data_IF_022812479837
#
_entry.id   IF_022812479837
#
_cell.length_a   1.000
_cell.length_b   1.000
_cell.length_c   1.000
_cell.angle_alpha   90.00
_cell.angle_beta   90.00
_cell.angle_gamma   90.00
#
_symmetry.space_group_name_H-M   'P 1'
#
loop_
_entity.id
_entity.type
_entity.pdbx_description
1 polymer ?
#
# COMPACT_ATOMS: atom_id res chain seq x y z
N UNK A 1 13.85 12.44 -3.75
CA UNK A 1 12.61 11.52 -4.18
C UNK A 1 11.46 11.69 -4.66
N UNK A 2 10.77 11.54 -5.39
CA UNK A 2 9.66 11.41 -5.91
C UNK A 2 8.56 10.56 -5.20
N UNK A 3 6.86 10.78 -5.00
CA UNK A 3 6.13 10.11 -4.63
C UNK A 3 4.69 10.19 -5.25
N UNK A 4 4.57 9.17 -6.07
CA UNK A 4 3.52 9.14 -7.35
C UNK A 4 2.06 8.78 -6.12
N UNK A 5 1.28 8.94 -6.89
CA UNK A 5 -0.02 8.62 -6.69
C UNK A 5 -0.87 7.85 -7.43
N UNK A 6 -0.88 6.53 -7.29
CA UNK A 6 -1.05 5.23 -8.41
C UNK A 6 -2.89 5.64 -8.04
N UNK A 7 -3.46 5.29 -8.44
CA UNK A 7 -5.12 4.55 -7.60
C UNK A 7 -5.65 4.73 -9.17
N UNK A 8 -5.69 3.40 -9.70
CA UNK A 8 -6.21 2.70 -11.00
C UNK A 8 -7.72 2.76 -10.58
N UNK A 9 -8.35 2.64 -9.61
CA UNK A 9 -10.02 2.63 -9.45
C UNK A 9 -10.76 4.40 -9.38
N UNK A 10 -9.84 4.91 -9.30
CA UNK A 10 -10.14 6.77 -9.31
C UNK A 10 -9.55 7.35 -10.40
N UNK A 11 -9.10 7.34 -11.16
CA UNK A 11 -8.16 7.92 -12.39
C UNK A 11 -9.09 7.45 -13.19
N UNK A 12 -9.92 8.78 -14.21
CA UNK A 12 -11.03 8.41 -14.69
C UNK A 12 -9.80 9.02 -15.92
N UNK A 13 -8.80 9.10 -16.34
CA UNK A 13 -7.51 9.26 -17.17
C UNK A 13 -6.41 7.99 -16.74
N UNK A 14 -6.76 7.01 -17.40
CA UNK A 14 -5.40 6.10 -17.27
C UNK A 14 -4.30 6.56 -17.94
N UNK A 15 -3.17 6.21 -16.89
CA UNK A 15 -1.62 6.19 -16.99
C UNK A 15 -1.45 6.09 -18.66
N UNK A 16 -0.80 7.13 -19.17
CA UNK A 16 -0.10 6.20 -21.11
C UNK A 16 0.27 4.94 -20.38
N UNK A 17 0.54 3.85 -21.60
CA UNK A 17 1.38 2.94 -21.21
C UNK A 17 3.10 3.25 -21.61
N UNK A 18 3.38 2.42 -20.51
CA UNK A 18 4.88 2.75 -19.94
C UNK A 18 5.42 4.01 -19.23
N UNK A 19 4.18 4.98 -19.05
CA UNK A 19 4.62 5.90 -18.18
C UNK A 19 5.95 5.89 -17.12
N UNK A 20 5.73 4.44 -15.99
CA UNK A 20 6.50 4.60 -15.32
C UNK A 20 7.98 4.26 -15.85
N UNK A 21 7.44 3.47 -16.56
CA UNK A 21 9.34 3.23 -17.16
C UNK A 21 10.11 4.30 -17.56
N UNK A 22 9.25 5.27 -18.74
CA UNK A 22 9.84 6.33 -18.91
C UNK A 22 9.92 7.55 -17.98
N UNK A 23 9.17 7.25 -16.89
CA UNK A 23 9.92 8.08 -15.18
C UNK A 23 10.78 7.97 -15.03
N UNK A 24 11.02 6.61 -14.79
CA UNK A 24 12.07 6.28 -14.11
C UNK A 24 13.75 6.46 -15.21
N UNK A 25 13.61 6.12 -16.53
CA UNK A 25 14.59 6.56 -17.43
C UNK A 25 14.63 8.19 -17.38
N UNK A 26 13.91 8.88 -16.81
CA UNK A 26 13.97 10.47 -16.76
C UNK A 26 14.33 11.27 -15.15
N UNK A 27 14.18 10.03 -14.56
CA UNK A 27 14.12 10.96 -13.30
C UNK A 27 15.36 9.35 -11.88
N UNK A 28 16.24 9.84 -11.61
CA UNK A 28 17.24 8.84 -11.18
C UNK A 28 17.53 8.66 -9.71
N UNK A 29 16.53 9.55 -8.87
CA UNK A 29 16.33 9.62 -7.93
C UNK A 29 15.31 8.82 -7.26
N UNK A 30 15.30 8.20 -6.03
CA UNK A 30 13.73 7.28 -5.32
C UNK A 30 13.02 7.77 -5.74
N UNK A 31 12.11 6.52 -6.35
CA UNK A 31 10.86 6.50 -6.69
C UNK A 31 9.91 5.94 -5.62
N UNK A 32 8.78 6.19 -4.83
CA UNK A 32 7.41 6.14 -4.48
C UNK A 32 6.30 5.77 -4.87
N UNK A 33 5.62 5.00 -4.85
CA UNK A 33 4.07 4.87 -5.35
C UNK A 33 3.09 4.27 -4.23
N UNK A 34 2.21 4.89 -4.08
CA UNK A 34 1.22 4.56 -2.99
C UNK A 34 -0.23 4.32 -3.87
N UNK A 35 -1.03 3.76 -3.04
CA UNK A 35 -2.38 3.88 -3.30
C UNK A 35 -2.84 2.32 -4.30
N UNK A 36 -4.13 1.62 -4.04
CA UNK A 36 -4.42 0.62 -5.17
C UNK A 36 -3.29 -0.61 -5.13
N UNK A 37 -2.06 -0.20 -5.05
CA UNK A 37 -1.42 -1.68 -5.14
C UNK A 37 -1.01 -3.04 -3.78
N UNK A 38 -1.77 -3.72 -4.79
CA UNK A 38 -1.04 -5.42 -3.78
C UNK A 38 -0.10 -5.42 -3.84
N UNK A 39 0.35 -7.19 -2.38
CA UNK A 39 1.74 -7.41 -3.07
C UNK A 39 2.29 -7.80 -4.01
N UNK A 40 1.42 -8.38 -4.65
CA UNK A 40 1.45 -8.94 -6.48
C UNK A 40 2.08 -7.82 -7.20
N UNK A 41 0.76 -6.68 -7.27
CA UNK A 41 1.77 -5.50 -8.05
C UNK A 41 2.84 -4.42 -7.85
N UNK A 42 3.24 -4.55 -6.49
CA UNK A 42 3.70 -3.97 -6.00
C UNK A 42 5.44 -4.73 -6.19
N UNK A 43 5.36 -6.08 -5.97
CA UNK A 43 6.12 -6.87 -6.20
C UNK A 43 7.38 -6.40 -7.48
N UNK A 44 6.10 -6.85 -8.57
CA UNK A 44 6.19 -7.00 -10.00
C UNK A 44 6.61 -5.23 -10.32
N UNK A 45 5.92 -4.50 -9.98
CA UNK A 45 6.38 -2.98 -10.43
C UNK A 45 8.34 -2.76 -9.39
N UNK A 46 8.66 -3.68 -8.75
CA UNK A 46 10.12 -3.63 -8.23
C UNK A 46 10.70 -4.26 -9.01
N UNK A 47 10.38 -5.51 -9.54
CA UNK A 47 11.11 -6.39 -10.29
C UNK A 47 11.39 -5.42 -11.82
N UNK A 48 10.27 -5.08 -12.18
CA UNK A 48 10.69 -4.55 -13.14
C UNK A 48 11.69 -3.02 -13.48
N UNK A 49 11.95 -2.72 -12.07
CA UNK A 49 12.48 -1.34 -11.97
C UNK A 49 12.18 -0.46 -12.17
N UNK A 50 10.71 0.08 -12.05
CA UNK A 50 10.29 0.87 -12.11
C UNK A 50 9.96 2.46 -11.14
N UNK A 51 9.92 1.52 -9.77
CA UNK A 51 9.76 2.10 -8.78
C UNK A 51 11.11 1.69 -7.57
N UNK A 52 11.38 2.46 -6.89
CA UNK A 52 12.19 2.26 -5.52
C UNK A 52 11.58 1.49 -4.27
N UNK A 53 10.43 1.80 -4.12
CA UNK A 53 9.46 1.97 -3.14
C UNK A 53 8.33 1.73 -3.15
N UNK A 54 7.18 1.08 -2.58
CA UNK A 54 5.85 1.04 -2.50
C UNK A 54 4.89 1.15 -0.88
N UNK A 55 4.18 2.44 -0.86
CA UNK A 55 4.12 2.28 0.80
C UNK A 55 2.50 1.63 0.42
N UNK A 56 2.06 1.03 1.40
CA UNK A 56 0.55 0.47 1.74
C UNK A 56 -0.19 1.64 3.02
N UNK A 57 -1.13 1.91 2.70
CA UNK A 57 -1.98 2.73 3.70
C UNK A 57 -3.18 1.91 4.20
N UNK A 58 -4.41 1.88 3.56
CA UNK A 58 -5.68 1.01 4.55
C UNK A 58 -4.98 -0.67 4.79
N UNK A 59 -4.04 -1.42 3.83
CA UNK A 59 -3.47 -2.19 4.55
C UNK A 59 -3.27 -2.30 6.12
N UNK A 60 -2.50 -1.36 6.00
CA UNK A 60 -1.37 -0.98 7.28
C UNK A 60 -1.98 -0.95 8.95
N UNK A 61 -3.42 -0.11 8.01
CA UNK A 61 -4.26 0.17 9.26
C UNK A 61 -4.57 -1.03 10.38
N UNK A 62 -4.94 -2.39 9.35
CA UNK A 62 -5.87 -3.45 10.45
C UNK A 62 -4.76 -4.01 10.12
N UNK A 63 -3.40 -4.28 9.98
CA UNK A 63 -2.40 -5.52 10.29
C UNK A 63 -0.85 -4.80 10.40
N UNK A 64 -0.95 -4.38 12.06
CA UNK A 64 0.22 -3.80 12.37
C UNK A 64 1.62 -4.64 11.80
N UNK A 65 1.47 -5.95 11.67
CA UNK A 65 2.54 -6.74 11.15
C UNK A 65 2.52 -7.06 10.00
N UNK A 66 1.96 -6.21 9.27
CA UNK A 66 1.92 -6.30 7.45
C UNK A 66 3.40 -7.09 6.41
N UNK A 67 4.10 -6.22 7.39
CA UNK A 67 5.17 -6.85 6.47
C UNK A 67 5.63 -7.95 6.62
N UNK A 68 5.66 -8.82 7.55
CA UNK A 68 5.66 -10.15 8.20
C UNK A 68 4.76 -11.09 7.56
N UNK A 69 3.23 -10.54 7.43
CA UNK A 69 2.35 -11.38 6.54
C UNK A 69 2.84 -11.04 5.35
N UNK A 70 3.05 -10.45 4.58
CA UNK A 70 3.60 -10.27 2.96
C UNK A 70 4.80 -11.06 3.10
N UNK A 71 5.62 -10.90 3.71
CA UNK A 71 6.52 -12.03 3.37
C UNK A 71 5.94 -13.30 3.74
N UNK A 72 5.56 -13.50 4.74
CA UNK A 72 5.17 -15.46 4.38
C UNK A 72 3.68 -15.69 3.48
N UNK A 73 3.14 -14.14 2.96
CA UNK A 73 1.94 -14.84 2.17
C UNK A 73 0.79 -15.25 3.41
N UNK A 74 0.77 -14.64 4.65
CA UNK A 74 -0.30 -14.70 5.63
C UNK A 74 -1.75 -13.59 5.35
N UNK A 75 -2.73 -14.42 5.41
CA UNK A 75 -4.31 -13.33 5.23
C UNK A 75 -3.92 -12.04 6.03
N UNK A 76 -4.51 -10.77 4.72
CA UNK A 76 -4.40 -9.41 5.69
C UNK A 76 -5.83 -9.32 6.09
N UNK A 77 -6.05 -8.86 7.39
CA UNK A 77 -7.17 -7.81 8.00
C UNK A 77 -7.53 -6.78 7.20
N UNK A 78 -9.27 -7.18 7.08
CA UNK A 78 -10.26 -5.83 6.95
C UNK A 78 -9.98 -4.74 7.68
N UNK A 79 -9.38 -3.77 6.88
CA UNK A 79 -9.87 -2.16 8.16
C UNK A 79 -11.34 -1.90 7.86
N UNK A 80 -12.34 -1.46 9.16
CA UNK A 80 -13.27 -0.85 9.17
C UNK A 80 -13.13 0.87 8.68
N UNK A 81 -13.53 1.08 7.66
CA UNK A 81 -13.88 2.72 7.64
C UNK A 81 -14.46 3.36 8.15
N UNK A 82 -15.18 2.96 9.47
CA UNK A 82 -15.91 4.22 9.89
C UNK A 82 -15.32 4.39 11.36
N UNK A 83 -14.28 3.88 11.55
CA UNK A 83 -13.09 3.88 12.63
C UNK A 83 -12.10 4.69 12.72
N UNK A 84 -11.44 4.77 11.12
CA UNK A 84 -10.51 5.73 10.30
C UNK A 84 -10.37 6.91 11.27
N UNK A 85 -11.29 7.97 11.57
CA UNK A 85 -11.41 9.06 12.28
C UNK A 85 -12.24 9.36 13.84
N UNK A 86 -11.41 9.35 14.34
CA UNK A 86 -12.37 10.23 15.61
C UNK A 86 -13.28 9.01 16.07
N UNK A 87 -13.26 7.88 17.20
CA UNK A 87 -13.99 7.36 17.99
C UNK A 87 -14.22 7.84 19.06
N UNK A 88 -15.59 8.09 19.46
CA UNK A 88 -15.94 8.21 20.51
C UNK A 88 -16.28 7.46 21.38
N UNK A 89 -15.77 7.28 22.40
CA UNK A 89 -16.08 6.36 23.36
C UNK A 89 -15.41 5.50 23.47
N UNK A 90 -14.42 5.23 22.71
CA UNK A 90 -13.31 4.42 22.73
C UNK A 90 -12.08 4.73 21.43
N UNK A 91 -11.08 5.44 22.32
CA UNK A 91 -9.94 5.55 21.30
C UNK A 91 -8.73 4.65 21.04
N UNK A 92 -8.69 3.25 21.00
CA UNK A 92 -8.15 2.36 20.65
C UNK A 92 -8.94 1.80 20.02
N UNK A 93 -10.14 1.38 19.41
CA UNK A 93 -10.80 0.79 18.13
C UNK A 93 -10.85 1.37 16.97
N UNK A 94 -10.05 0.25 16.25
CA UNK A 94 -9.98 0.67 15.33
C UNK A 94 -8.50 1.39 14.50
N UNK A 95 -7.72 1.34 15.92
CA UNK A 95 -6.59 1.94 15.75
C UNK A 95 -5.41 1.24 16.66
N UNK A 96 -5.75 1.08 17.67
CA UNK A 96 -4.13 0.05 18.38
C UNK A 96 -5.04 -1.34 19.02
N UNK A 97 -6.26 -1.76 18.39
CA UNK A 97 -6.43 -3.01 19.11
C UNK A 97 -6.74 -4.38 17.74
N UNK A 98 -6.42 -3.78 16.24
CA UNK A 98 -5.95 -4.74 15.24
C UNK A 98 -4.70 -5.74 15.90
N UNK A 99 -5.07 -7.22 15.60
CA UNK A 99 -4.47 -7.66 15.91
C UNK A 99 -3.35 -8.21 15.24
N UNK A 100 -1.97 -8.86 15.60
CA UNK A 100 -0.72 -9.81 14.54
C UNK A 100 -1.68 -10.90 14.14
N UNK A 101 -0.89 -11.05 13.38
CA UNK A 101 -1.68 -12.70 12.97
C UNK A 101 -1.44 -13.77 13.91
N UNK A 102 -2.17 -14.94 13.82
CA UNK A 102 -1.51 -15.58 14.79
C UNK A 102 -1.75 -17.07 13.62
N UNK A 103 -1.01 -18.08 14.23
CA UNK A 103 -1.23 -19.12 13.36
C UNK A 103 -2.29 -20.09 13.79
N UNK A 104 -3.42 -20.71 13.15
CA UNK A 104 -4.28 -21.88 13.55
C UNK A 104 -3.63 -22.52 13.98
#
# INVERSE_FOLDING_TARGET
>A
YVHLYYQPVYTKAPLPEGFRRRFRNTFKGTIIAAGGFTRDIAEQALEDDELDLVAFGVPYIANPDLVERMQNGWPLAESDRATYYGVSGSPEKGYTDYPVWQAQ
#
